data_IF_648891723649
#
_entry.id   IF_648891723649
#
_cell.length_a   1.000
_cell.length_b   1.000
_cell.length_c   1.000
_cell.angle_alpha   90.00
_cell.angle_beta   90.00
_cell.angle_gamma   90.00
#
_symmetry.space_group_name_H-M   'P 1'
#
loop_
_entity.id
_entity.type
_entity.pdbx_description
1 polymer ?
#
# COMPACT_ATOMS: atom_id res chain seq x y z
N UNK A 1 18.97 6.34 9.10
CA UNK A 1 17.76 5.45 8.99
C UNK A 1 17.00 6.77 9.42
N UNK A 2 15.78 6.97 8.94
CA UNK A 2 14.91 7.78 9.14
C UNK A 2 14.06 7.58 10.37
N UNK A 3 13.64 8.36 11.25
CA UNK A 3 12.66 8.61 12.27
C UNK A 3 11.55 8.89 11.64
N UNK A 4 10.58 8.10 11.06
CA UNK A 4 9.24 8.13 10.83
C UNK A 4 8.50 8.77 12.55
N UNK A 5 8.89 9.13 13.64
CA UNK A 5 8.09 9.54 14.42
C UNK A 5 8.40 10.96 14.76
N UNK A 6 9.43 11.78 13.97
CA UNK A 6 10.15 13.11 14.32
C UNK A 6 9.27 13.87 13.12
N UNK A 7 8.56 14.88 13.57
CA UNK A 7 7.82 16.07 12.91
C UNK A 7 8.90 15.92 11.92
N UNK A 8 8.49 15.56 10.40
CA UNK A 8 9.48 16.05 9.09
C UNK A 8 8.32 15.87 8.14
N UNK A 9 8.93 17.26 6.71
CA UNK A 9 8.05 16.66 5.63
C UNK A 9 8.56 15.75 4.89
N UNK A 10 7.20 15.21 4.55
CA UNK A 10 7.82 13.89 3.51
C UNK A 10 7.30 14.27 2.04
N UNK A 11 8.08 14.15 1.27
CA UNK A 11 8.24 14.07 0.30
C UNK A 11 7.98 12.50 -0.51
N UNK A 12 6.68 12.18 -1.47
CA UNK A 12 6.59 10.83 -2.10
C UNK A 12 7.19 10.60 -2.77
N UNK A 13 7.31 11.51 -3.62
CA UNK A 13 8.05 11.03 -5.10
C UNK A 13 9.48 10.58 -4.99
N UNK A 14 10.24 11.58 -3.09
CA UNK A 14 11.49 11.21 -3.31
C UNK A 14 11.64 10.32 -2.46
N UNK A 15 10.92 9.34 -1.63
CA UNK A 15 10.97 8.05 -0.84
C UNK A 15 10.10 7.53 -1.98
N UNK A 16 9.69 7.40 -2.76
CA UNK A 16 9.46 6.51 -4.26
C UNK A 16 10.77 6.28 -5.00
N UNK A 17 11.29 7.37 -5.50
CA UNK A 17 12.35 6.97 -5.77
C UNK A 17 13.46 6.52 -5.41
N UNK A 18 13.89 6.22 -3.92
CA UNK A 18 14.81 5.82 -3.35
C UNK A 18 14.78 3.88 -2.60
N UNK A 19 13.94 3.07 -3.61
CA UNK A 19 14.49 1.73 -3.45
C UNK A 19 13.31 1.81 -4.61
N UNK A 20 13.90 0.71 -5.38
CA UNK A 20 13.18 -0.58 -6.69
C UNK A 20 12.20 -1.82 -6.76
N UNK A 21 12.16 -2.38 -5.50
CA UNK A 21 12.19 -3.77 -5.01
C UNK A 21 10.07 -3.64 -5.43
N UNK A 22 9.19 -4.70 -5.72
CA UNK A 22 8.03 -4.97 -5.86
C UNK A 22 7.29 -5.48 -4.55
N UNK A 23 6.01 -4.82 -3.75
CA UNK A 23 5.17 -5.32 -3.19
C UNK A 23 5.78 -5.41 -1.91
N UNK A 24 6.89 -4.67 -1.82
CA UNK A 24 7.38 -4.56 -0.44
C UNK A 24 7.57 -2.79 0.18
N UNK A 25 6.21 -2.78 0.90
CA UNK A 25 6.05 -1.30 1.68
C UNK A 25 6.76 -0.17 2.26
N UNK A 26 7.36 0.35 2.69
CA UNK A 26 7.81 1.54 3.28
C UNK A 26 7.56 2.40 4.39
N UNK A 27 7.57 2.30 5.34
CA UNK A 27 6.99 3.34 5.98
C UNK A 27 7.22 4.65 6.06
N UNK A 28 6.99 5.89 5.90
CA UNK A 28 7.64 7.08 5.68
C UNK A 28 7.12 8.01 7.33
N UNK A 29 5.53 7.97 7.41
CA UNK A 29 5.27 8.70 8.81
C UNK A 29 4.07 7.60 9.47
N UNK A 30 3.80 8.20 10.43
CA UNK A 30 2.56 7.71 10.89
C UNK A 30 1.39 8.38 11.69
N UNK A 31 0.50 8.18 11.61
CA UNK A 31 -0.49 9.32 11.99
C UNK A 31 -1.90 8.44 13.06
N UNK A 32 -1.68 8.73 14.30
CA UNK A 32 -2.63 7.72 15.02
C UNK A 32 -2.40 6.73 15.54
N UNK A 33 -1.21 6.42 15.02
CA UNK A 33 -1.38 4.92 15.43
C UNK A 33 -1.22 4.37 14.02
N UNK A 34 -1.35 4.74 13.02
CA UNK A 34 -1.75 3.75 11.53
C UNK A 34 0.09 4.44 10.49
N UNK A 35 0.57 3.17 10.28
CA UNK A 35 1.68 3.87 9.18
C UNK A 35 1.58 4.24 7.89
N UNK A 36 1.70 5.22 7.85
CA UNK A 36 1.67 5.82 6.38
C UNK A 36 2.87 4.90 5.02
N UNK A 37 2.62 5.07 4.63
CA UNK A 37 3.44 3.47 3.48
C UNK A 37 3.52 3.79 2.20
N UNK A 38 4.42 4.06 1.27
CA UNK A 38 4.73 3.91 -0.24
C UNK A 38 5.29 3.03 -0.39
N UNK A 39 5.06 2.12 -1.78
CA UNK A 39 5.46 1.29 -2.10
C UNK A 39 5.28 0.93 -3.65
N UNK A 40 6.13 0.39 -4.19
CA UNK A 40 5.81 -0.09 -5.69
C UNK A 40 5.68 -1.44 -6.54
N UNK A 41 4.66 -1.26 -7.00
CA UNK A 41 4.37 -2.75 -7.42
C UNK A 41 3.91 -2.67 -9.08
N UNK A 42 4.08 -4.06 -9.39
CA UNK A 42 3.70 -4.23 -11.07
C UNK A 42 3.76 -5.78 -10.54
N UNK A 43 2.33 -5.82 -12.04
CA UNK A 43 2.05 -7.67 -12.01
C UNK A 43 0.78 -7.88 -10.78
N UNK A 44 0.64 -8.86 -10.29
CA UNK A 44 -0.20 -9.74 -9.94
C UNK A 44 0.13 -9.98 -8.19
N UNK A 45 -0.88 -8.87 -7.46
CA UNK A 45 -0.42 -9.78 -5.86
C UNK A 45 -1.44 -10.76 -5.24
N UNK A 46 -1.31 -11.22 -4.38
CA UNK A 46 -2.27 -12.66 -3.77
C UNK A 46 -3.62 -11.98 -3.71
N UNK A 47 -4.69 -12.35 -3.74
CA UNK A 47 -6.03 -12.69 -3.28
C UNK A 47 -5.82 -13.10 -1.37
N UNK A 48 -6.39 -11.78 -0.97
CA UNK A 48 -6.55 -11.51 0.05
C UNK A 48 -7.27 -10.75 1.23
N UNK A 49 -7.44 -10.91 2.41
CA UNK A 49 -8.61 -9.98 3.08
C UNK A 49 -8.33 -9.39 4.08
N UNK A 50 -8.36 -8.39 4.78
CA UNK A 50 -7.86 -7.94 6.43
C UNK A 50 -8.89 -7.98 7.33
N UNK A 51 -9.39 -8.90 8.16
CA UNK A 51 -10.41 -9.11 9.10
C UNK A 51 -10.75 -7.89 10.04
N UNK A 52 -9.69 -7.05 10.70
CA UNK A 52 -9.88 -5.86 11.56
C UNK A 52 -9.66 -5.11 11.42
N UNK A 53 -9.44 -4.67 10.15
CA UNK A 53 -9.42 -3.04 9.48
C UNK A 53 -9.94 -3.15 8.05
N UNK A 54 -10.00 -1.74 7.39
CA UNK A 54 -9.83 -1.47 6.26
C UNK A 54 -8.32 -1.52 5.43
N UNK A 55 -8.57 -1.27 3.99
CA UNK A 55 -7.56 -1.15 3.46
C UNK A 55 -7.40 0.03 2.50
N UNK A 56 -6.56 0.97 2.73
CA UNK A 56 -6.64 2.48 1.79
C UNK A 56 -5.53 2.45 0.90
N UNK A 57 -5.94 2.77 -0.23
CA UNK A 57 -4.98 2.86 -1.31
C UNK A 57 -5.11 4.08 -1.88
N UNK A 58 -4.29 4.96 -2.01
CA UNK A 58 -4.16 6.30 -2.99
C UNK A 58 -3.25 5.82 -3.92
N UNK A 59 -3.57 5.81 -5.72
CA UNK A 59 -2.56 5.92 -6.78
C UNK A 59 -1.51 7.41 -6.83
N UNK A 60 -0.71 7.05 -6.52
CA UNK A 60 1.11 8.18 -6.72
C UNK A 60 1.27 8.45 -8.49
N UNK A 61 1.26 7.36 -8.95
CA UNK A 61 1.74 6.98 -10.15
C UNK A 61 1.16 6.07 -11.38
N UNK A 62 0.71 5.95 -12.58
CA UNK A 62 0.04 4.69 -12.95
C UNK A 62 -1.34 4.28 -12.66
N UNK A 63 -1.59 2.95 -13.21
CA UNK A 63 -3.20 2.75 -12.87
C UNK A 63 -2.88 1.60 -12.47
N UNK A 64 -3.88 1.36 -10.99
CA UNK A 64 -4.09 -0.02 -10.44
C UNK A 64 -5.16 -0.32 -10.31
N UNK A 65 -5.63 -1.82 -10.86
CA UNK A 65 -6.81 -2.32 -10.59
C UNK A 65 -7.33 -2.66 -8.80
N UNK A 66 -7.90 -2.56 -8.57
CA UNK A 66 -8.27 -3.24 -7.13
C UNK A 66 -9.36 -4.48 -7.81
N UNK A 67 -9.27 -5.81 -7.66
CA UNK A 67 -10.02 -6.99 -7.79
C UNK A 67 -10.97 -7.01 -7.02
N UNK A 68 -11.92 -7.08 -6.91
CA UNK A 68 -12.97 -7.57 -6.09
C UNK A 68 -13.83 -8.66 -6.31
N UNK A 69 -14.27 -9.34 -5.99
CA UNK A 69 -14.84 -10.82 -6.21
C UNK A 69 -16.29 -10.66 -6.77
N UNK A 70 -16.46 -9.53 -6.79
CA UNK A 70 -17.75 -9.33 -7.96
C UNK A 70 -17.65 -7.95 -8.77
N UNK A 71 -16.02 -6.90 -8.89
CA UNK A 71 -15.90 -6.19 -9.83
C UNK A 71 -14.41 -5.99 -9.48
N UNK A 72 -14.00 -4.93 -10.48
CA UNK A 72 -12.71 -4.19 -11.23
C UNK A 72 -13.11 -3.13 -10.70
N UNK A 73 -11.96 -2.39 -9.65
CA UNK A 73 -12.16 -0.86 -9.32
C UNK A 73 -10.96 -0.13 -10.23
N UNK A 74 -10.62 0.47 -10.65
CA UNK A 74 -9.37 0.91 -11.63
C UNK A 74 -9.12 2.79 -10.62
N UNK A 75 -8.14 2.76 -10.38
CA UNK A 75 -7.56 3.85 -9.74
C UNK A 75 -6.55 4.53 -10.81
N UNK A 76 -6.35 5.95 -11.24
CA UNK A 76 -5.58 6.38 -11.76
C UNK A 76 -4.78 7.71 -10.37
N UNK A 77 -3.31 8.34 -11.44
CA UNK A 77 -3.04 9.15 -9.91
C UNK A 77 -4.34 10.11 -9.12
N UNK A 78 -3.96 10.46 -8.23
CA UNK A 78 -4.61 11.19 -7.21
C UNK A 78 -6.47 10.18 -7.02
N UNK A 79 -6.13 8.93 -7.03
CA UNK A 79 -7.45 8.33 -7.48
C UNK A 79 -7.50 7.59 -5.88
N UNK A 80 -8.28 7.38 -4.74
CA UNK A 80 -7.89 6.69 -3.76
C UNK A 80 -9.45 5.48 -3.88
N UNK A 81 -9.23 4.24 -2.86
CA UNK A 81 -10.24 3.36 -2.90
C UNK A 81 -9.80 2.72 -1.52
N UNK A 82 -10.88 2.73 -0.77
CA UNK A 82 -11.03 1.72 0.63
C UNK A 82 -11.53 0.38 0.31
N UNK A 83 -10.81 -0.76 0.95
CA UNK A 83 -11.76 -1.63 0.57
C UNK A 83 -12.07 -2.06 2.61
N UNK A 84 -13.31 -2.13 2.43
CA UNK A 84 -13.58 -2.85 4.10
C UNK A 84 -13.48 -3.27 4.76
N UNK A 85 -12.79 -3.72 5.71
CA UNK A 85 -12.69 -4.92 6.53
C UNK A 85 -13.36 -6.08 6.17
N UNK A 86 -12.73 -7.36 5.95
CA UNK A 86 -13.21 -8.85 5.88
C UNK A 86 -13.51 -9.09 4.53
N UNK A 87 -13.17 -8.14 3.23
CA UNK A 87 -13.79 -7.84 2.34
C UNK A 87 -12.03 -8.34 1.09
N UNK A 88 -12.64 -9.19 0.55
CA UNK A 88 -11.65 -10.75 -0.06
C UNK A 88 -11.02 -9.23 -1.48
N UNK A 89 -9.87 -8.77 -1.74
CA UNK A 89 -9.52 -8.23 -2.64
C UNK A 89 -7.69 -9.04 -3.37
N UNK A 90 -8.09 -8.42 -4.60
CA UNK A 90 -6.83 -8.29 -5.12
C UNK A 90 -5.88 -7.19 -5.79
N UNK A 91 -5.28 -6.48 -5.67
CA UNK A 91 -4.29 -5.40 -6.32
C UNK A 91 -3.67 -5.89 -7.06
N UNK A 92 -3.73 -6.00 -8.93
CA UNK A 92 -2.87 -5.85 -10.07
C UNK A 92 -2.76 -5.05 -10.58
N UNK A 93 -1.19 -4.58 -11.08
CA UNK A 93 -0.82 -3.70 -11.70
C UNK A 93 -0.42 -3.96 -13.08
N UNK A 94 -1.36 -4.55 -13.72
CA UNK A 94 -0.99 -4.59 -15.33
C UNK A 94 -0.76 -3.92 -16.45
N UNK A 95 -0.33 -2.78 -16.14
CA UNK A 95 -0.32 -1.95 -17.15
C UNK A 95 1.03 -1.03 -17.15
N UNK A 96 2.05 -1.81 -16.19
CA UNK A 96 3.34 -1.39 -15.83
C UNK A 96 3.51 -0.74 -14.22
N UNK A 97 4.49 -0.47 -14.14
CA UNK A 97 4.60 -0.09 -12.75
C UNK A 97 3.53 0.55 -11.75
N UNK A 98 3.14 0.61 -10.66
CA UNK A 98 2.52 1.85 -10.25
C UNK A 98 3.01 1.95 -8.87
N UNK A 99 2.55 3.35 -8.56
CA UNK A 99 3.19 4.07 -7.27
C UNK A 99 2.46 4.13 -6.72
N UNK A 100 2.12 3.22 -5.02
CA UNK A 100 0.92 3.59 -4.12
C UNK A 100 1.33 4.20 -3.36
N UNK A 101 0.28 4.91 -2.31
CA UNK A 101 0.42 5.45 -1.09
C UNK A 101 -0.97 4.40 -0.18
N UNK A 102 -0.14 3.71 0.96
CA UNK A 102 -1.09 3.24 1.65
C UNK A 102 -1.60 3.51 3.05
N UNK A 103 -2.20 3.48 4.31
CA UNK A 103 -2.59 3.36 5.36
C UNK A 103 -2.83 2.59 5.74
N UNK A 104 -2.49 1.71 7.24
CA UNK A 104 -2.95 0.70 7.90
C UNK A 104 -2.26 0.64 9.09
N UNK A 105 -3.24 0.37 10.20
CA UNK A 105 -3.11 0.12 11.74
C UNK A 105 -1.29 -0.31 11.80
N UNK A 106 -0.10 0.25 12.45
CA UNK A 106 0.63 -0.68 12.94
C UNK A 106 0.65 -1.93 13.37
N UNK A 107 1.28 -2.56 12.40
CA UNK A 107 1.56 -4.20 12.80
C UNK A 107 0.67 -4.68 11.67
N UNK A 108 -0.05 -4.25 10.71
CA UNK A 108 -0.99 -4.78 9.57
C UNK A 108 -0.20 -5.37 8.82
N UNK A 109 0.00 -7.16 8.56
CA UNK A 109 0.19 -7.55 7.25
C UNK A 109 -0.46 -7.25 6.27
N UNK A 110 0.84 -7.20 4.91
CA UNK A 110 0.16 -6.96 3.60
C UNK A 110 -0.50 -7.70 3.28
N UNK A 111 -0.12 -8.76 3.55
CA UNK A 111 -1.52 -10.15 2.79
C UNK A 111 -2.50 -10.72 3.32
N UNK A 112 -2.75 -10.00 4.76
CA UNK A 112 -3.55 -10.40 5.65
C UNK A 112 -2.99 -11.56 6.88
N UNK A 113 -1.30 -11.88 6.64
CA UNK A 113 -1.10 -13.16 7.05
C UNK A 113 0.19 -13.11 7.61
N UNK A 114 0.66 -13.02 8.17
CA UNK A 114 2.10 -12.73 9.26
C UNK A 114 2.95 -13.49 8.67
N UNK A 115 2.64 -14.66 8.40
CA UNK A 115 3.56 -15.89 7.82
C UNK A 115 3.69 -15.79 6.53
N UNK A 116 3.54 -14.74 5.58
CA UNK A 116 3.10 -14.29 4.38
C UNK A 116 3.67 -12.74 4.07
N UNK A 117 3.34 -12.51 5.08
CA UNK A 117 3.51 -10.33 4.89
C UNK A 117 5.32 -10.60 4.37
N UNK A 118 5.56 -9.37 3.55
CA UNK A 118 6.70 -8.47 3.64
C UNK A 118 6.79 -7.50 5.18
N UNK A 119 8.45 -7.77 5.50
CA UNK A 119 8.97 -6.76 6.00
C UNK A 119 8.82 -5.67 5.81
N UNK A 120 8.28 -4.75 6.63
CA UNK A 120 7.83 -3.39 5.90
C UNK A 120 9.21 -1.97 6.98
N UNK A 121 9.52 -1.52 6.35
CA UNK A 121 11.00 -0.70 6.73
C UNK A 121 10.67 1.04 6.45
N UNK A 122 10.62 0.96 7.57
CA UNK A 122 11.07 2.66 7.86
C UNK A 122 12.31 3.27 7.16
N UNK A 123 12.00 4.41 6.03
CA UNK A 123 13.03 5.31 5.29
C UNK A 123 12.87 6.84 5.76
#
# INVERSE_FOLDING_TARGET
MNDVSAPTKVNLAEKLDSFTDHWAPRIVARYNGNDIMVVRVEGEFVWHKHDDTDDFFLVVDGELDIELRDRTVTLGPGEMFVVPEGVEHRPVARRGEVKVMLIEPRGTPNTGDEATAAEKVEI
#
